data_IF_340968391013
#
_entry.id   IF_340968391013
#
_cell.length_a   1.000
_cell.length_b   1.000
_cell.length_c   1.000
_cell.angle_alpha   90.00
_cell.angle_beta   90.00
_cell.angle_gamma   90.00
#
_symmetry.space_group_name_H-M   'P 1'
#
loop_
_entity.id
_entity.type
_entity.pdbx_description
1 polymer ?
#
# COMPACT_ATOMS: atom_id res chain seq x y z
N UNK A 1 13.08 -17.96 10.31
CA UNK A 1 12.72 -16.80 10.91
C UNK A 1 11.71 -15.52 10.13
N UNK A 2 10.42 -16.02 10.65
CA UNK A 2 9.23 -15.30 9.93
C UNK A 2 9.82 -13.83 9.66
N UNK A 3 9.29 -13.39 8.56
CA UNK A 3 9.98 -11.83 8.92
C UNK A 3 8.23 -11.18 8.33
N UNK A 4 6.89 -11.87 8.57
CA UNK A 4 5.75 -11.29 8.42
C UNK A 4 5.34 -10.63 7.28
N UNK A 5 6.32 -10.61 6.37
CA UNK A 5 5.92 -9.94 4.85
C UNK A 5 5.25 -11.15 3.80
N UNK A 6 4.23 -10.65 3.80
CA UNK A 6 3.20 -11.84 3.03
C UNK A 6 2.56 -10.84 1.50
N UNK A 7 3.01 -11.68 0.42
CA UNK A 7 2.56 -11.55 -0.63
C UNK A 7 1.75 -12.72 -1.02
N UNK A 8 1.00 -12.00 -1.89
CA UNK A 8 -0.34 -12.23 -2.64
C UNK A 8 -0.48 -12.12 -4.20
N UNK A 9 -0.32 -13.06 -5.40
CA UNK A 9 -0.53 -12.72 -6.11
C UNK A 9 -1.66 -12.82 -7.39
N UNK A 10 -1.75 -12.18 -8.38
CA UNK A 10 -3.21 -12.33 -8.82
C UNK A 10 -4.31 -12.23 -7.92
N UNK A 11 -4.48 -11.02 -6.56
CA UNK A 11 -5.77 -11.38 -6.21
C UNK A 11 -6.58 -9.78 -6.93
N UNK A 12 -6.44 -9.35 -7.77
CA UNK A 12 -6.78 -8.41 -8.55
C UNK A 12 -6.86 -9.09 -10.09
N UNK A 13 -7.62 -8.83 -10.98
CA UNK A 13 -7.45 -8.98 -12.26
C UNK A 13 -7.23 -7.98 -13.25
N UNK A 14 -6.22 -8.46 -13.97
CA UNK A 14 -5.57 -6.96 -14.44
C UNK A 14 -7.00 -6.42 -15.38
N UNK A 15 -7.77 -6.71 -15.98
CA UNK A 15 -9.20 -5.70 -15.99
C UNK A 15 -9.92 -4.95 -14.43
N UNK A 16 -9.50 -5.41 -13.65
CA UNK A 16 -10.20 -4.95 -12.41
C UNK A 16 -8.48 -3.68 -12.02
N UNK A 17 -7.45 -4.01 -12.26
CA UNK A 17 -6.53 -2.96 -11.84
C UNK A 17 -6.19 -1.76 -13.05
N UNK A 18 -6.63 -2.12 -14.75
CA UNK A 18 -6.79 -0.88 -15.25
C UNK A 18 -8.03 -0.36 -14.95
N UNK A 19 -9.19 -0.93 -14.72
CA UNK A 19 -10.27 0.09 -14.19
C UNK A 19 -10.27 1.05 -12.89
N UNK A 20 -9.14 0.71 -12.14
CA UNK A 20 -8.36 1.55 -10.85
C UNK A 20 -7.71 2.70 -11.38
N UNK A 21 -6.94 2.12 -12.29
CA UNK A 21 -5.78 3.18 -12.87
C UNK A 21 -6.58 4.39 -14.23
N UNK A 22 -7.79 3.58 -14.38
CA UNK A 22 -8.28 4.68 -14.89
C UNK A 22 -9.02 5.86 -13.93
N UNK A 23 -9.66 5.14 -13.40
CA UNK A 23 -10.15 6.30 -11.91
C UNK A 23 -9.24 7.42 -11.29
N UNK A 24 -7.88 6.64 -11.02
CA UNK A 24 -6.68 7.39 -10.77
C UNK A 24 -6.38 8.58 -11.74
N UNK A 25 -6.10 8.02 -13.33
CA UNK A 25 -6.16 9.06 -14.23
C UNK A 25 -7.42 9.74 -14.37
N UNK A 26 -7.87 9.84 -14.54
CA UNK A 26 -9.21 10.85 -14.76
C UNK A 26 -10.26 11.64 -13.58
N UNK A 27 -9.52 11.27 -12.83
CA UNK A 27 -9.72 11.79 -11.04
C UNK A 27 -9.04 13.23 -11.11
N UNK A 28 -10.43 14.05 -11.16
CA UNK A 28 -9.79 15.73 -10.97
C UNK A 28 -9.44 16.21 -9.37
N UNK A 29 -9.55 15.50 -8.74
CA UNK A 29 -8.88 15.47 -7.35
C UNK A 29 -7.61 14.58 -6.66
N UNK A 30 -7.04 14.29 -8.07
CA UNK A 30 -5.26 14.18 -8.11
C UNK A 30 -4.64 14.94 -7.35
N UNK A 31 -3.91 15.18 -6.31
CA UNK A 31 -2.83 16.20 -5.42
C UNK A 31 -1.71 15.30 -5.70
N UNK A 32 -0.89 16.41 -5.27
CA UNK A 32 0.65 15.85 -4.65
C UNK A 32 0.86 15.19 -3.69
N UNK A 33 1.42 14.04 -3.52
CA UNK A 33 1.86 13.43 -2.12
C UNK A 33 2.45 14.13 -1.27
N UNK A 34 1.42 13.95 0.06
CA UNK A 34 2.13 14.58 1.30
C UNK A 34 3.09 13.22 1.79
N UNK A 35 3.70 14.20 2.83
CA UNK A 35 4.93 13.62 3.23
C UNK A 35 4.74 14.20 4.68
N UNK A 36 4.02 13.58 5.89
CA UNK A 36 3.64 14.21 7.04
C UNK A 36 2.90 15.37 7.04
N UNK A 37 3.37 16.60 7.25
CA UNK A 37 2.40 17.95 6.95
C UNK A 37 2.42 18.84 5.44
N UNK A 38 3.55 18.47 4.58
CA UNK A 38 3.85 19.21 3.65
C UNK A 38 4.33 18.35 2.35
N UNK A 39 3.80 18.79 1.09
CA UNK A 39 4.66 18.43 -0.20
C UNK A 39 6.12 18.75 0.07
N UNK A 40 6.87 17.56 -0.46
CA UNK A 40 8.74 17.26 -0.45
C UNK A 40 8.60 16.48 -1.43
N UNK A 41 8.82 16.82 -2.78
CA UNK A 41 9.27 15.84 -3.72
C UNK A 41 10.78 15.44 -3.55
N UNK A 42 11.31 15.77 -3.27
CA UNK A 42 12.61 15.27 -2.86
C UNK A 42 12.51 14.25 -1.81
N UNK A 43 11.32 13.61 -1.03
CA UNK A 43 11.35 12.62 -0.25
C UNK A 43 10.33 11.82 -0.87
N UNK A 44 9.56 12.31 -1.58
CA UNK A 44 8.25 11.33 -1.97
C UNK A 44 7.42 12.17 -3.75
N UNK A 45 7.81 12.05 -4.51
CA UNK A 45 7.43 12.26 -5.59
C UNK A 45 6.44 11.82 -6.23
N UNK A 46 5.21 11.72 -5.60
CA UNK A 46 3.78 11.09 -6.43
C UNK A 46 2.64 11.89 -6.20
N UNK A 47 1.73 11.33 -7.02
CA UNK A 47 0.24 12.00 -7.46
C UNK A 47 -0.53 11.18 -6.42
N UNK A 48 -1.60 11.69 -5.55
CA UNK A 48 -2.23 10.88 -4.96
C UNK A 48 -3.65 11.39 -4.56
N UNK A 49 -4.54 10.54 -4.61
CA UNK A 49 -5.76 10.42 -4.32
C UNK A 49 -6.26 9.93 -2.60
N UNK A 50 -6.85 10.74 -1.92
CA UNK A 50 -7.33 10.42 -0.94
C UNK A 50 -8.59 9.86 -0.80
N UNK A 51 -9.00 8.57 -0.45
CA UNK A 51 -10.15 7.97 -0.68
C UNK A 51 -10.78 7.33 0.66
N UNK A 52 -11.99 7.07 0.85
CA UNK A 52 -12.66 6.65 1.41
C UNK A 52 -13.46 5.75 1.34
N UNK A 53 -13.42 4.14 1.75
CA UNK A 53 -14.53 3.29 1.56
C UNK A 53 -15.78 3.26 1.87
N UNK A 54 -16.51 4.44 2.65
CA UNK A 54 -17.95 4.75 2.57
C UNK A 54 -18.30 5.56 1.78
N UNK A 55 -17.66 5.16 0.56
CA UNK A 55 -18.24 5.94 -0.80
C UNK A 55 -18.65 5.39 -1.73
N UNK A 56 -18.50 3.82 -1.28
CA UNK A 56 -19.04 2.48 -1.87
C UNK A 56 -18.60 2.76 -3.48
N UNK A 57 -18.10 3.32 -4.02
CA UNK A 57 -17.13 3.12 -5.63
C UNK A 57 -17.20 1.82 -5.77
N UNK A 58 -16.86 1.44 -6.65
CA UNK A 58 -16.63 0.36 -7.59
C UNK A 58 -14.82 -0.11 -6.81
N UNK A 59 -14.19 0.85 -7.22
CA UNK A 59 -13.25 0.39 -6.40
C UNK A 59 -13.07 0.25 -5.29
N UNK A 60 -13.37 0.73 -4.21
CA UNK A 60 -13.48 0.75 -3.05
C UNK A 60 -14.10 -0.86 -2.70
N UNK A 61 -15.20 -1.58 -3.66
CA UNK A 61 -15.25 -3.01 -3.22
C UNK A 61 -14.43 -3.66 -4.08
N UNK A 62 -13.62 -3.35 -5.45
CA UNK A 62 -12.69 -4.16 -5.66
C UNK A 62 -11.66 -4.52 -4.36
N UNK A 63 -11.01 -3.27 -4.26
CA UNK A 63 -9.67 -2.91 -3.04
C UNK A 63 -10.26 -3.91 -1.93
N UNK A 64 -11.31 -3.81 -1.14
CA UNK A 64 -12.07 -4.41 0.07
C UNK A 64 -12.48 -5.53 0.11
N UNK A 65 -13.25 -6.49 -0.90
CA UNK A 65 -12.99 -7.96 -1.52
C UNK A 65 -11.72 -8.48 -1.83
N UNK A 66 -10.44 -7.66 -2.40
CA UNK A 66 -8.89 -8.05 -2.21
C UNK A 66 -8.61 -7.96 -0.68
N UNK A 67 -8.29 -7.42 -0.19
CA UNK A 67 -8.04 -7.25 1.37
C UNK A 67 -8.56 -8.04 2.06
N UNK A 68 -10.05 -8.28 2.29
CA UNK A 68 -10.82 -9.28 2.77
C UNK A 68 -9.98 -10.66 2.45
N UNK A 69 -9.69 -11.11 1.83
CA UNK A 69 -9.46 -12.56 1.31
C UNK A 69 -7.86 -12.74 2.23
N UNK A 70 -7.28 -11.39 1.54
CA UNK A 70 -5.54 -11.68 1.81
C UNK A 70 -5.63 -11.45 3.27
N UNK A 71 -6.11 -10.47 4.02
CA UNK A 71 -6.28 -10.84 5.58
C UNK A 71 -6.18 -12.47 6.41
N UNK A 72 -7.62 -13.18 5.62
CA UNK A 72 -7.79 -14.20 6.61
C UNK A 72 -6.80 -14.87 6.08
N UNK A 73 -6.11 -15.14 4.89
CA UNK A 73 -4.67 -15.99 4.81
C UNK A 73 -3.53 -15.57 5.45
N UNK A 74 -3.69 -14.19 6.23
CA UNK A 74 -2.32 -13.71 6.63
C UNK A 74 -2.55 -14.01 8.22
N UNK A 75 -3.74 -14.02 8.75
CA UNK A 75 -4.39 -14.60 10.39
C UNK A 75 -3.77 -15.91 10.39
N UNK A 76 -4.10 -16.35 9.09
CA UNK A 76 -3.79 -17.96 9.62
C UNK A 76 -2.58 -18.43 9.37
N UNK A 77 -1.60 -17.36 8.89
CA UNK A 77 0.03 -17.42 9.31
C UNK A 77 0.64 -16.86 10.45
N UNK A 78 -0.25 -15.76 10.78
CA UNK A 78 0.20 -15.13 11.97
C UNK A 78 -0.81 -14.88 13.08
N UNK A 79 -1.32 -16.16 13.58
CA UNK A 79 -2.27 -16.35 14.83
C UNK A 79 -2.62 -15.61 15.86
N UNK A 80 -1.25 -15.14 16.45
CA UNK A 80 -1.88 -14.10 17.35
C UNK A 80 -1.86 -13.05 17.33
N UNK A 81 -2.23 -12.44 16.07
CA UNK A 81 -3.06 -11.11 15.42
C UNK A 81 -4.28 -11.27 16.03
N UNK A 82 -5.12 -12.56 16.35
CA UNK A 82 -6.51 -12.76 16.91
C UNK A 82 -6.36 -12.30 18.78
N UNK A 83 -5.59 -12.37 19.02
CA UNK A 83 -4.87 -12.46 20.82
C UNK A 83 -4.86 -11.11 21.08
N UNK A 84 -4.48 -10.02 20.23
CA UNK A 84 -4.45 -8.54 20.25
C UNK A 84 -6.10 -7.64 20.50
N UNK A 85 -6.48 -6.63 20.72
CA UNK A 85 -6.95 -5.93 21.15
C UNK A 85 -7.90 -5.38 19.57
N UNK A 86 -9.23 -5.17 19.35
CA UNK A 86 -9.59 -4.94 17.75
C UNK A 86 -8.95 -3.78 17.18
N UNK A 87 -8.93 -4.49 16.14
CA UNK A 87 -8.79 -3.93 14.98
C UNK A 87 -9.38 -4.14 13.49
N UNK A 88 -9.19 -3.40 12.74
CA UNK A 88 -10.11 -3.25 11.51
C UNK A 88 -9.38 -2.99 10.52
N UNK A 89 -9.47 -2.50 8.74
CA UNK A 89 -9.47 -1.66 8.32
C UNK A 89 -9.70 -0.42 8.53
N UNK A 90 -8.76 0.13 8.21
CA UNK A 90 -9.09 2.02 8.23
C UNK A 90 -9.90 2.49 7.27
N UNK A 91 -10.80 3.17 7.39
CA UNK A 91 -11.69 4.06 6.54
C UNK A 91 -11.19 4.57 5.04
N UNK A 92 -10.04 5.23 5.72
CA UNK A 92 -9.38 6.00 4.48
C UNK A 92 -8.00 4.98 3.94
N UNK A 93 -7.89 5.17 2.81
CA UNK A 93 -6.84 4.42 1.68
C UNK A 93 -6.72 5.67 0.96
N UNK A 94 -4.85 5.56 0.18
CA UNK A 94 -4.75 6.27 -0.94
C UNK A 94 -4.35 5.13 -2.20
N UNK A 95 -5.09 5.98 -3.48
CA UNK A 95 -4.37 5.64 -4.68
C UNK A 95 -3.15 6.57 -4.99
N UNK A 96 -1.92 6.00 -5.62
CA UNK A 96 -1.00 7.05 -5.95
C UNK A 96 -0.26 6.04 -7.20
N UNK A 97 -0.31 7.49 -8.22
CA UNK A 97 0.62 7.52 -9.34
C UNK A 97 1.82 8.33 -9.13
N UNK A 98 2.68 7.59 -9.56
CA UNK A 98 3.96 7.66 -9.59
C UNK A 98 4.47 7.74 -11.55
N UNK A 99 4.93 9.24 -11.67
CA UNK A 99 5.64 9.18 -13.02
C UNK A 99 7.26 8.26 -12.80
N UNK A 100 7.35 8.33 -14.19
CA UNK A 100 8.68 7.80 -14.42
C UNK A 100 9.79 8.63 -13.69
N UNK A 101 11.06 8.16 -12.82
CA UNK A 101 11.64 8.86 -11.99
C UNK A 101 11.56 8.86 -10.78
N UNK A 102 9.55 9.41 -10.14
CA UNK A 102 9.13 9.58 -9.59
C UNK A 102 8.98 8.42 -8.39
N UNK A 103 8.72 8.40 -6.72
CA UNK A 103 8.58 7.47 -5.77
C UNK A 103 8.94 7.86 -4.56
N UNK A 104 9.06 6.96 -3.66
CA UNK A 104 8.82 7.41 -2.35
C UNK A 104 10.18 6.06 -2.07
N UNK A 105 11.48 6.84 -1.59
CA UNK A 105 12.64 6.11 -1.56
C UNK A 105 13.26 6.77 -0.44
N UNK A 106 12.84 7.44 0.56
CA UNK A 106 12.78 7.58 1.76
C UNK A 106 12.58 6.44 2.92
N UNK A 107 13.11 5.64 3.65
CA UNK A 107 13.06 4.83 4.33
C UNK A 107 12.14 5.23 5.25
N UNK A 108 11.05 4.51 5.73
CA UNK A 108 9.98 4.68 6.77
C UNK A 108 9.56 3.76 7.26
N UNK A 109 9.23 3.76 8.35
CA UNK A 109 7.64 3.01 8.81
C UNK A 109 6.18 3.40 9.46
N UNK A 110 5.35 2.71 8.93
CA UNK A 110 3.81 3.47 9.03
C UNK A 110 3.31 3.66 10.70
N UNK A 111 4.00 3.53 11.44
CA UNK A 111 3.67 3.68 12.79
C UNK A 111 4.69 4.39 13.96
N UNK A 112 5.34 5.45 12.91
CA UNK A 112 6.52 5.74 13.64
C UNK A 112 5.89 7.34 14.53
N UNK A 113 4.92 7.75 14.19
CA UNK A 113 4.29 8.86 15.09
C UNK A 113 3.44 8.43 16.42
N UNK A 114 3.32 9.40 16.97
CA UNK A 114 1.84 9.29 17.86
C UNK A 114 0.49 9.08 17.48
N UNK A 115 0.38 10.11 16.39
CA UNK A 115 -0.88 9.64 15.25
C UNK A 115 -0.91 8.94 14.26
N UNK A 116 -0.05 7.80 14.32
CA UNK A 116 0.05 6.60 13.33
C UNK A 116 0.26 5.48 14.24
N UNK A 117 -0.11 5.54 15.81
CA UNK A 117 1.01 4.32 16.68
C UNK A 117 -0.62 3.47 17.18
N UNK A 118 -1.97 3.83 16.44
CA UNK A 118 -2.48 2.32 16.54
C UNK A 118 -2.67 1.77 15.03
N UNK A 119 -1.70 2.05 14.43
CA UNK A 119 -1.93 0.99 12.90
C UNK A 119 -0.82 -0.26 13.31
N UNK A 120 -1.59 -1.32 12.43
CA UNK A 120 -1.46 -2.47 13.11
C UNK A 120 -0.46 -3.25 11.49
N UNK A 121 -1.42 -3.23 10.50
CA UNK A 121 -0.81 -3.92 9.37
C UNK A 121 -1.09 -3.09 8.39
N UNK A 122 -0.08 -3.39 7.44
CA UNK A 122 -0.08 -2.16 6.11
C UNK A 122 -0.65 -2.77 5.54
N UNK A 123 -1.40 -2.68 4.19
CA UNK A 123 -1.45 -3.29 3.07
C UNK A 123 -1.19 -2.57 1.74
N UNK A 124 -0.81 -3.35 0.61
CA UNK A 124 -0.45 -2.35 -0.43
C UNK A 124 -0.60 -3.48 -1.77
N UNK A 125 -1.73 -2.56 -2.42
CA UNK A 125 -1.45 -3.35 -4.19
C UNK A 125 -1.10 -2.87 -5.12
N UNK A 126 -0.14 -3.72 -5.78
CA UNK A 126 0.71 -3.23 -7.64
C UNK A 126 -0.67 -3.21 -8.24
N UNK A 127 -0.48 -2.14 -9.14
CA UNK A 127 -2.20 -2.11 -10.41
C UNK A 127 -1.47 -2.27 -11.78
N UNK A 128 -0.27 -1.95 -11.60
CA UNK A 128 0.48 -2.26 -12.90
C UNK A 128 1.80 -3.49 -12.27
N UNK A 129 2.55 -4.03 -13.75
CA UNK A 129 3.64 -4.12 -13.48
C UNK A 129 4.40 -3.39 -13.91
N UNK A 130 6.03 -3.44 -13.34
CA UNK A 130 6.90 -2.11 -13.56
C UNK A 130 8.06 -3.04 -13.77
N UNK A 131 8.99 -3.04 -14.85
CA UNK A 131 9.66 -4.25 -15.08
C UNK A 131 11.77 -3.31 -14.43
N UNK A 132 11.07 -2.37 -14.71
CA UNK A 132 12.88 -1.35 -14.56
C UNK A 132 12.36 -1.10 -12.89
N UNK A 133 12.88 -2.13 -12.25
CA UNK A 133 12.69 -1.59 -10.10
C UNK A 133 11.09 -1.58 -9.99
N UNK A 134 10.54 -0.46 -9.28
CA UNK A 134 9.24 0.05 -9.25
C UNK A 134 8.86 -1.02 -8.17
N UNK A 135 9.41 -1.68 -7.39
CA UNK A 135 9.62 -2.53 -6.20
C UNK A 135 9.45 -1.92 -4.58
N UNK A 136 8.94 -2.73 -3.64
CA UNK A 136 9.32 -1.96 -2.36
C UNK A 136 10.31 -3.04 -1.71
N UNK A 137 11.16 -2.11 -0.81
CA UNK A 137 12.58 -2.71 -0.52
C UNK A 137 12.37 -2.59 1.21
N UNK A 138 12.83 -4.24 1.84
CA UNK A 138 12.98 -4.14 3.08
C UNK A 138 14.18 -4.31 3.68
N UNK A 139 15.20 -3.49 3.92
CA UNK A 139 16.32 -3.35 4.57
C UNK A 139 16.70 -4.26 5.19
N UNK A 140 15.75 -4.42 6.59
CA UNK A 140 16.37 -5.55 7.24
C UNK A 140 16.00 -7.23 7.40
N UNK A 141 15.60 -7.18 6.14
CA UNK A 141 15.49 -8.59 5.57
C UNK A 141 15.64 -8.95 4.29
N UNK A 142 16.37 -8.32 3.85
CA UNK A 142 17.05 -8.16 2.32
C UNK A 142 15.90 -8.83 1.35
N UNK A 143 15.06 -8.39 1.48
CA UNK A 143 13.64 -8.66 0.59
C UNK A 143 13.13 -7.66 -0.44
N UNK A 144 12.99 -7.62 -1.53
CA UNK A 144 12.46 -6.41 -1.96
C UNK A 144 10.82 -7.09 -3.20
N UNK A 145 9.84 -6.81 -2.78
CA UNK A 145 8.98 -7.08 -3.29
C UNK A 145 8.50 -6.59 -4.73
N UNK A 146 8.89 -7.19 -6.09
CA UNK A 146 8.24 -6.76 -7.54
C UNK A 146 7.24 -6.26 -7.37
N UNK A 147 6.90 -5.15 -8.19
CA UNK A 147 5.75 -4.21 -8.42
C UNK A 147 5.38 -5.19 -10.10
N UNK A 148 4.26 -6.04 -9.24
CA UNK A 148 3.02 -7.20 -10.59
C UNK A 148 1.65 -6.37 -10.16
N UNK A 149 1.43 -6.70 -11.47
CA UNK A 149 -0.27 -6.10 -11.26
C UNK A 149 -1.34 -7.12 -10.64
N UNK A 150 -2.30 -6.82 -9.78
CA UNK A 150 -2.84 -7.09 -8.76
C UNK A 150 -2.02 -8.44 -7.20
N UNK A 151 -0.95 -8.05 -7.40
CA UNK A 151 -0.28 -8.39 -6.11
C UNK A 151 -0.64 -7.66 -5.52
N UNK A 152 -0.97 -8.34 -3.69
CA UNK A 152 -1.27 -7.54 -2.58
C UNK A 152 -0.10 -7.90 -1.94
N UNK A 153 0.22 -6.92 -0.75
CA UNK A 153 1.17 -7.37 0.37
C UNK A 153 1.05 -6.89 1.30
N UNK A 154 1.14 -7.65 2.64
CA UNK A 154 0.52 -7.43 3.85
C UNK A 154 1.98 -7.61 5.23
N UNK A 155 2.46 -6.14 5.44
CA UNK A 155 3.40 -6.27 6.61
C UNK A 155 2.87 -5.47 8.10
N UNK A 156 3.51 -5.94 8.92
CA UNK A 156 3.56 -4.91 10.01
C UNK A 156 3.98 -3.37 9.93
N UNK A 157 3.41 -2.55 10.79
CA UNK A 157 3.55 -1.02 10.88
C UNK A 157 4.76 -0.92 11.36
N UNK A 158 5.31 -1.46 12.10
CA UNK A 158 6.06 -0.78 13.36
C UNK A 158 7.67 -0.79 12.82
N UNK A 159 8.79 -0.58 13.61
CA UNK A 159 9.52 0.30 13.25
C UNK A 159 10.49 -1.01 12.88
N UNK A 160 10.57 -2.26 13.24
CA UNK A 160 10.94 -3.37 12.24
C UNK A 160 10.83 -3.22 10.98
N UNK A 161 9.94 -3.29 10.21
CA UNK A 161 9.78 -3.50 9.05
C UNK A 161 9.73 -1.99 8.56
N UNK A 162 10.84 -1.19 8.12
CA UNK A 162 11.04 0.04 7.63
C UNK A 162 11.33 -0.53 6.22
N UNK A 163 10.91 -0.04 5.01
CA UNK A 163 10.81 0.22 4.06
C UNK A 163 10.83 1.30 3.00
N UNK A 164 11.42 0.86 2.28
CA UNK A 164 11.05 2.48 0.62
C UNK A 164 10.47 1.67 -0.81
N UNK A 165 10.17 2.61 -1.43
CA UNK A 165 9.73 2.12 -2.64
C UNK A 165 10.85 2.31 -3.33
N UNK A 166 11.22 1.47 -4.37
CA UNK A 166 12.47 1.46 -5.46
C UNK A 166 12.08 2.25 -6.93
N UNK A 167 12.54 3.23 -6.67
CA UNK A 167 12.82 4.39 -7.62
C UNK A 167 12.18 3.33 -9.55
N UNK A 168 11.37 3.42 -10.22
CA UNK A 168 11.37 2.87 -11.45
C UNK A 168 11.41 4.32 -12.36
N UNK A 169 12.41 4.07 -13.21
CA UNK A 169 13.13 4.88 -14.17
C UNK A 169 12.49 5.58 -15.43
N UNK A 170 11.78 4.87 -15.87
CA UNK A 170 11.07 4.77 -17.06
C UNK A 170 10.06 4.37 -17.18
N UNK A 171 8.98 4.11 -16.27
CA UNK A 171 7.63 3.34 -16.40
C UNK A 171 7.03 4.10 -15.01
N UNK A 172 5.74 4.03 -15.52
CA UNK A 172 4.87 4.50 -14.38
C UNK A 172 4.36 3.71 -13.66
N UNK A 173 3.77 4.08 -12.19
CA UNK A 173 4.04 2.67 -11.17
C UNK A 173 2.25 3.19 -10.49
N UNK A 174 1.54 2.66 -10.11
CA UNK A 174 0.33 2.72 -9.86
C UNK A 174 0.21 2.12 -8.95
N UNK A 175 -0.51 2.22 -7.16
CA UNK A 175 -0.21 1.60 -6.51
C UNK A 175 -1.31 1.97 -5.77
N UNK A 176 -2.13 1.28 -4.76
CA UNK A 176 -3.59 1.29 -3.89
C UNK A 176 -2.27 1.33 -3.00
N UNK A 177 -2.95 2.09 -1.43
CA UNK A 177 -2.34 1.83 -0.05
C UNK A 177 -2.74 1.89 1.17
N UNK A 178 -3.01 1.43 2.26
CA UNK A 178 -3.72 1.68 3.34
C UNK A 178 -3.31 0.97 4.57
N UNK A 179 -3.96 0.86 5.76
CA UNK A 179 -3.82 0.29 6.62
C UNK A 179 -5.23 -0.53 7.48
N UNK A 180 -4.68 -1.42 8.65
CA UNK A 180 -5.45 -1.70 9.33
C UNK A 180 -4.98 -1.47 11.02
N UNK A 181 -5.81 -1.19 11.41
CA UNK A 181 -5.62 0.12 12.97
C UNK A 181 -6.54 -0.73 14.00
N UNK A 182 -6.00 -0.35 15.26
CA UNK A 182 -7.13 -0.59 16.23
C UNK A 182 -7.99 0.29 16.25
N UNK A 183 -9.33 0.00 16.30
CA UNK A 183 -10.68 0.27 16.67
C UNK A 183 -10.84 0.58 18.35
N UNK A 184 -11.29 2.12 18.53
CA UNK A 184 -12.30 2.39 19.67
C UNK A 184 -13.80 1.69 20.15
#
# INVERSE_FOLDING_TARGET
MNNFIEVYDNVLTLEQCDSIITYIDTCPNIERGLMGMGVDVSKKDSWDIHNLFGNETDVDRMIHNALSECLKKYKIKNPELDSIGYWGLENKYNLQKYLPGGGYPQPHCEAGFITDAQRVVVWMIYLNTVTDDGGTRFPQYDLTTDAVAGRVVLWPTSWTHFHHGVVSKTQYKYIATGWYSFVS
#
